data_IF_417317993320
#
_entry.id   IF_417317993320
#
_cell.length_a   1.000
_cell.length_b   1.000
_cell.length_c   1.000
_cell.angle_alpha   90.00
_cell.angle_beta   90.00
_cell.angle_gamma   90.00
#
_symmetry.space_group_name_H-M   'P 1'
#
loop_
_entity.id
_entity.type
_entity.pdbx_description
1 polymer ?
#
# COMPACT_ATOMS: atom_id res chain seq x y z
N UNK A 1 4.00 -1.61 9.57
CA UNK A 1 4.40 -1.72 8.26
C UNK A 1 3.41 -1.64 7.01
N UNK A 2 4.21 -1.60 6.00
CA UNK A 2 4.50 -1.68 4.76
C UNK A 2 3.63 -2.87 4.30
N UNK A 3 2.12 -2.88 3.90
CA UNK A 3 1.61 -4.31 3.12
C UNK A 3 2.08 -4.32 1.91
N UNK A 4 2.21 -5.37 1.64
CA UNK A 4 2.23 -6.31 0.69
C UNK A 4 1.61 -6.94 0.18
N UNK A 5 1.00 -7.19 -1.81
CA UNK A 5 0.46 -8.38 -2.29
C UNK A 5 1.17 -8.97 -3.04
N UNK A 6 0.85 -10.60 -2.91
CA UNK A 6 1.49 -11.56 -3.60
C UNK A 6 0.91 -12.27 -5.03
N UNK A 7 0.44 -11.59 -6.04
CA UNK A 7 0.20 -12.35 -7.21
C UNK A 7 0.46 -13.70 -7.75
N UNK A 8 -0.50 -14.99 -8.05
CA UNK A 8 0.34 -15.79 -8.99
C UNK A 8 0.93 -15.26 -10.22
N UNK A 9 1.79 -15.55 -10.75
CA UNK A 9 2.42 -14.58 -12.09
C UNK A 9 1.67 -14.89 -13.32
N UNK A 10 1.65 -16.84 -13.11
CA UNK A 10 0.40 -17.40 -14.10
C UNK A 10 -0.81 -17.18 -14.42
N UNK A 11 -1.20 -16.52 -13.27
CA UNK A 11 -2.94 -15.96 -13.34
C UNK A 11 -2.91 -14.22 -13.66
N UNK A 12 -1.82 -13.87 -13.88
CA UNK A 12 -1.30 -12.50 -14.55
C UNK A 12 -2.06 -12.40 -16.21
N UNK A 13 -3.04 -12.22 -16.80
CA UNK A 13 -3.29 -11.86 -17.71
C UNK A 13 -2.68 -10.58 -18.66
N UNK A 14 -1.47 -11.41 -19.50
CA UNK A 14 -0.97 -10.29 -20.64
C UNK A 14 0.38 -10.20 -19.97
N UNK A 15 0.52 -10.27 -19.11
CA UNK A 15 1.90 -9.83 -18.30
C UNK A 15 1.65 -8.72 -17.67
N UNK A 16 0.61 -7.66 -17.99
CA UNK A 16 0.55 -6.18 -17.35
C UNK A 16 -0.20 -6.46 -16.49
N UNK A 17 0.34 -5.46 -15.39
CA UNK A 17 -0.23 -5.09 -13.97
C UNK A 17 -0.96 -3.03 -14.19
N UNK A 18 -2.02 -3.29 -14.49
CA UNK A 18 -2.71 -1.88 -14.85
C UNK A 18 -3.75 -1.61 -13.35
N UNK A 19 -3.53 -0.32 -13.10
CA UNK A 19 -3.80 0.10 -11.52
C UNK A 19 -4.88 1.29 -12.65
N UNK A 20 -6.10 1.03 -12.21
CA UNK A 20 -7.40 1.86 -12.58
C UNK A 20 -8.51 2.09 -12.04
N UNK A 21 -9.39 3.00 -12.28
CA UNK A 21 -11.09 2.33 -11.82
C UNK A 21 -11.71 2.02 -13.03
N UNK A 22 -12.43 1.05 -12.17
CA UNK A 22 -13.46 0.62 -13.72
C UNK A 22 -15.04 0.93 -13.21
N UNK A 23 -15.63 1.28 -14.15
CA UNK A 23 -16.93 1.69 -14.21
C UNK A 23 -18.31 0.89 -13.21
N UNK A 24 -18.54 1.84 -12.96
CA UNK A 24 -19.87 2.02 -11.69
C UNK A 24 -20.32 0.79 -11.85
N UNK A 25 -20.60 0.10 -10.77
CA UNK A 25 -21.74 -1.34 -10.91
C UNK A 25 -21.07 -2.59 -11.53
N UNK A 26 -19.53 -2.50 -11.68
CA UNK A 26 -18.94 -3.72 -11.88
C UNK A 26 -18.93 -4.48 -10.88
N UNK A 27 -19.05 -5.88 -11.61
CA UNK A 27 -19.27 -7.14 -9.92
C UNK A 27 -18.00 -7.36 -10.17
N UNK A 28 -17.58 -7.86 -8.85
CA UNK A 28 -15.99 -8.19 -8.75
C UNK A 28 -16.02 -9.45 -7.55
N UNK A 29 -15.52 -10.23 -7.20
CA UNK A 29 -15.26 -11.26 -6.39
C UNK A 29 -13.96 -10.80 -5.90
N UNK A 30 -14.12 -11.06 -4.52
CA UNK A 30 -13.46 -10.73 -3.45
C UNK A 30 -12.90 -12.46 -2.93
N UNK A 31 -11.72 -12.38 -2.13
CA UNK A 31 -11.16 -14.00 -1.72
C UNK A 31 -11.65 -14.34 -0.95
N UNK A 32 -12.85 -13.68 -0.29
CA UNK A 32 -14.03 -14.55 0.98
C UNK A 32 -14.93 -14.91 -0.27
N UNK A 33 -15.04 -15.29 -1.44
CA UNK A 33 -15.86 -15.50 -2.07
C UNK A 33 -17.38 -14.26 -2.01
N UNK A 34 -17.16 -13.34 -1.47
CA UNK A 34 -18.24 -12.61 -1.93
C UNK A 34 -18.39 -11.73 -3.10
N UNK A 35 -19.42 -12.16 -4.12
CA UNK A 35 -19.51 -10.89 -5.10
C UNK A 35 -19.61 -9.29 -4.48
N UNK A 36 -19.32 -8.77 -4.98
CA UNK A 36 -19.05 -6.90 -4.30
C UNK A 36 -19.51 -6.45 -5.59
N UNK A 37 -20.47 -5.12 -6.07
CA UNK A 37 -20.46 -4.12 -7.09
C UNK A 37 -19.68 -2.95 -6.55
N UNK A 38 -18.78 -2.82 -7.82
CA UNK A 38 -17.56 -1.68 -7.51
C UNK A 38 -18.17 -0.42 -7.76
N UNK A 39 -17.72 0.49 -7.05
CA UNK A 39 -18.08 2.14 -7.61
C UNK A 39 -16.82 2.32 -8.13
N UNK A 40 -17.12 3.44 -9.30
CA UNK A 40 -16.33 3.99 -10.73
C UNK A 40 -15.25 4.87 -9.42
N UNK A 41 -15.32 5.09 -7.80
CA UNK A 41 -13.93 5.64 -6.99
C UNK A 41 -13.13 4.56 -6.84
N UNK A 42 -13.66 3.43 -6.61
CA UNK A 42 -12.95 2.16 -6.38
C UNK A 42 -11.68 2.02 -7.43
N UNK A 43 -10.19 2.17 -6.26
CA UNK A 43 -9.23 1.86 -6.95
C UNK A 43 -9.36 0.49 -7.42
N UNK A 44 -8.19 0.07 -8.31
CA UNK A 44 -8.67 -1.47 -8.61
C UNK A 44 -7.09 -1.70 -9.23
N UNK A 45 -5.97 -2.57 -8.99
CA UNK A 45 -5.93 -3.41 -9.70
C UNK A 45 -5.53 -4.66 -10.51
N UNK A 46 -5.50 -4.54 -11.87
CA UNK A 46 -6.00 -5.13 -13.06
C UNK A 46 -4.87 -6.27 -13.69
N UNK A 47 -5.84 -6.88 -14.17
CA UNK A 47 -4.70 -7.62 -15.80
C UNK A 47 -5.48 -6.95 -16.86
N UNK A 48 -5.09 -7.65 -18.06
CA UNK A 48 -5.84 -6.93 -19.37
C UNK A 48 -7.10 -7.79 -19.34
N UNK A 49 -7.12 -8.86 -18.59
CA UNK A 49 -8.92 -9.42 -18.36
C UNK A 49 -9.75 -8.58 -17.43
N UNK A 50 -9.06 -8.06 -16.63
CA UNK A 50 -9.94 -7.35 -15.26
C UNK A 50 -9.42 -6.83 -13.79
N UNK A 51 -10.51 -6.94 -13.26
CA UNK A 51 -9.83 -6.50 -12.06
C UNK A 51 -8.97 -7.68 -11.31
N UNK A 52 -7.84 -7.59 -10.33
CA UNK A 52 -7.45 -8.67 -9.78
C UNK A 52 -7.66 -8.56 -8.15
N UNK A 53 -7.61 -7.06 -7.53
CA UNK A 53 -7.38 -6.58 -6.21
C UNK A 53 -8.06 -5.28 -5.78
N UNK A 54 -8.95 -5.26 -5.44
CA UNK A 54 -9.52 -3.93 -4.52
C UNK A 54 -7.85 -3.27 -3.92
N UNK A 55 -7.67 -2.44 -4.82
CA UNK A 55 -6.46 -1.64 -4.21
C UNK A 55 -6.17 -0.95 -2.86
N UNK A 56 -5.09 -1.40 -2.30
CA UNK A 56 -5.09 -1.81 -0.68
C UNK A 56 -6.18 -1.88 0.25
N UNK A 57 -6.95 -2.78 -0.54
CA UNK A 57 -8.47 -3.13 0.47
C UNK A 57 -8.50 -4.82 0.72
N UNK A 58 -8.57 -5.20 -0.48
CA UNK A 58 -8.88 -6.86 -0.21
C UNK A 58 -8.36 -7.39 -1.95
N UNK A 59 -7.69 -8.95 -1.92
CA UNK A 59 -7.52 -9.49 -2.97
C UNK A 59 -8.94 -9.65 -3.39
N UNK A 60 -8.56 -10.56 -4.86
CA UNK A 60 -9.44 -11.04 -5.97
C UNK A 60 -9.58 -12.67 -5.79
N UNK A 61 -10.88 -12.94 -6.06
CA UNK A 61 -10.86 -14.87 -5.75
C UNK A 61 -9.66 -15.71 -6.41
N UNK A 62 -9.47 -14.97 -7.73
CA UNK A 62 -8.63 -15.75 -8.94
C UNK A 62 -7.18 -15.39 -9.02
N UNK A 63 -6.86 -14.51 -8.26
CA UNK A 63 -4.79 -13.86 -8.41
C UNK A 63 -4.33 -13.98 -7.62
N UNK A 64 -4.89 -14.71 -6.04
CA UNK A 64 -3.86 -14.67 -5.20
C UNK A 64 -2.75 -16.14 -5.26
N UNK A 65 -1.88 -16.30 -4.50
CA UNK A 65 -0.76 -17.41 -5.05
C UNK A 65 -1.84 -18.88 -4.19
N UNK A 66 -1.50 -19.85 -4.36
CA UNK A 66 -2.31 -21.07 -4.06
C UNK A 66 -0.47 -21.98 -4.04
N UNK A 67 -0.73 -23.68 -3.14
CA UNK A 67 0.48 -24.01 -3.52
C UNK A 67 0.87 -24.90 -4.51
N UNK A 68 -0.08 -24.70 -5.47
CA UNK A 68 0.60 -24.79 -6.81
C UNK A 68 1.42 -23.48 -7.61
N UNK A 69 1.31 -22.41 -7.10
CA UNK A 69 2.39 -20.88 -7.35
C UNK A 69 3.42 -22.00 -7.65
N UNK A 70 3.93 -21.18 -8.51
CA UNK A 70 5.82 -21.36 -8.43
C UNK A 70 6.31 -20.00 -9.15
N UNK A 71 5.84 -19.38 -9.82
CA UNK A 71 6.32 -17.81 -10.29
C UNK A 71 5.24 -16.58 -9.17
N UNK A 72 5.78 -15.64 -8.92
CA UNK A 72 5.15 -14.59 -8.00
C UNK A 72 6.03 -13.26 -8.02
N UNK A 73 4.30 -12.53 -8.46
CA UNK A 73 4.24 -10.89 -8.66
C UNK A 73 4.45 -10.30 -7.10
N UNK A 74 5.27 -9.67 -7.09
CA UNK A 74 5.08 -9.27 -5.39
C UNK A 74 4.93 -7.30 -6.14
N UNK A 75 3.90 -7.13 -5.17
CA UNK A 75 3.41 -5.85 -5.24
C UNK A 75 3.98 -5.02 -3.89
N UNK A 76 4.31 -3.87 -3.59
CA UNK A 76 4.83 -2.80 -2.50
C UNK A 76 4.13 -1.09 -3.20
N UNK A 77 3.02 -0.76 -2.71
CA UNK A 77 2.39 0.08 -3.42
C UNK A 77 2.15 0.87 -2.41
N UNK A 78 1.74 2.25 -2.78
CA UNK A 78 1.47 3.49 -1.93
C UNK A 78 -0.20 3.86 -2.42
N UNK A 79 -1.01 3.96 -1.57
CA UNK A 79 -2.04 4.15 -1.81
C UNK A 79 -2.71 5.51 -1.01
N UNK A 80 -3.58 6.12 -1.78
CA UNK A 80 -4.47 7.54 -0.92
C UNK A 80 -4.90 6.85 0.10
N UNK A 81 -4.58 6.98 1.71
CA UNK A 81 -5.48 6.92 2.74
C UNK A 81 -6.80 7.07 2.55
N UNK A 82 -7.59 8.36 1.94
CA UNK A 82 -8.91 8.97 1.80
C UNK A 82 -9.48 7.65 1.20
N UNK A 83 -8.88 7.42 -0.28
CA UNK A 83 -9.60 6.50 -1.20
C UNK A 83 -10.03 4.62 -0.81
N UNK A 84 -8.65 4.52 0.13
CA UNK A 84 -8.66 3.25 0.45
C UNK A 84 -9.70 3.33 1.62
N UNK A 85 -9.93 4.37 2.33
CA UNK A 85 -10.68 4.35 4.09
C UNK A 85 -12.24 4.06 3.17
N UNK A 86 -12.52 5.15 2.22
CA UNK A 86 -13.76 5.36 1.78
C UNK A 86 -13.77 3.87 0.88
N UNK A 87 -13.55 3.54 0.30
CA UNK A 87 -13.25 2.24 -0.61
C UNK A 87 -13.66 0.98 0.58
N UNK A 88 -12.88 0.43 1.50
CA UNK A 88 -13.30 -0.28 2.22
C UNK A 88 -14.48 -0.47 3.16
N UNK A 89 -14.56 0.85 3.28
CA UNK A 89 -15.97 1.33 4.41
C UNK A 89 -17.38 1.27 3.59
N UNK A 90 -17.15 1.23 1.98
CA UNK A 90 -18.21 0.83 1.11
C UNK A 90 -18.55 -0.36 0.98
N UNK A 91 -17.73 -1.61 1.20
CA UNK A 91 -17.57 -2.68 0.69
C UNK A 91 -17.65 -3.34 2.61
N UNK A 92 -17.79 -2.73 3.57
CA UNK A 92 -17.49 -2.97 4.60
C UNK A 92 -16.60 -4.39 4.86
N UNK A 93 -15.53 -3.53 4.65
CA UNK A 93 -13.99 -4.45 4.46
C UNK A 93 -12.90 -3.65 5.47
N UNK A 94 -12.99 -5.04 6.59
CA UNK A 94 -11.49 -3.99 7.76
C UNK A 94 -10.65 -4.88 7.65
N UNK A 95 -9.69 -4.63 6.43
CA UNK A 95 -8.40 -6.20 6.33
C UNK A 95 -7.09 -5.20 7.34
N UNK A 96 -6.02 -5.75 7.50
CA UNK A 96 -5.07 -5.60 8.22
C UNK A 96 -4.40 -4.64 7.27
N UNK A 97 -4.61 -4.59 5.87
CA UNK A 97 -3.96 -3.66 4.85
C UNK A 97 -5.02 -2.53 4.45
N UNK A 98 -5.98 -2.77 4.62
CA UNK A 98 -6.98 -1.16 4.42
C UNK A 98 -6.91 -0.53 6.10
N UNK A 99 -6.70 -1.16 7.33
CA UNK A 99 -6.19 -0.60 8.51
C UNK A 99 -5.00 0.60 8.38
N UNK A 100 -3.64 -0.40 8.12
CA UNK A 100 -2.19 0.48 7.41
C UNK A 100 -2.75 1.57 6.62
N UNK A 101 -2.97 0.75 5.03
CA UNK A 101 -3.22 1.92 4.19
C UNK A 101 -4.11 3.38 4.26
N UNK A 102 -5.08 3.49 5.12
CA UNK A 102 -6.16 4.38 5.90
C UNK A 102 -5.32 5.07 6.82
N UNK A 103 -4.60 5.01 7.38
CA UNK A 103 -4.02 5.84 8.12
C UNK A 103 -2.65 5.93 7.78
N UNK A 104 -2.40 6.00 6.43
CA UNK A 104 -1.04 6.65 5.79
C UNK A 104 -0.04 5.40 5.85
N UNK A 105 0.72 5.03 4.81
CA UNK A 105 2.43 4.33 4.47
C UNK A 105 3.19 5.44 4.06
N UNK A 106 3.95 5.28 4.38
CA UNK A 106 5.09 5.73 3.79
C UNK A 106 5.42 5.34 2.71
N UNK A 107 5.48 6.31 1.51
CA UNK A 107 5.49 6.47 0.16
C UNK A 107 6.90 5.88 -0.26
N UNK A 108 8.12 6.68 0.79
CA UNK A 108 9.65 6.14 0.32
C UNK A 108 9.84 5.05 0.62
N UNK A 109 9.21 4.30 1.59
CA UNK A 109 9.70 3.11 1.94
C UNK A 109 8.92 1.70 0.78
N UNK A 110 8.61 2.24 0.22
CA UNK A 110 8.16 1.07 -0.29
C UNK A 110 9.02 -0.13 -1.18
N UNK A 111 9.71 0.67 -1.98
CA UNK A 111 11.31 -0.20 -2.77
C UNK A 111 12.05 -0.89 -1.31
N UNK A 112 12.00 -0.19 -0.56
CA UNK A 112 13.00 -1.03 0.51
C UNK A 112 12.18 -2.12 1.07
N UNK A 113 10.96 -1.98 1.77
CA UNK A 113 10.20 -3.32 1.93
C UNK A 113 9.86 -4.74 0.74
N UNK A 114 9.66 -4.29 -0.80
CA UNK A 114 9.68 -4.83 -1.55
C UNK A 114 11.30 -5.47 -1.65
N UNK A 115 12.34 -4.78 -2.04
CA UNK A 115 13.63 -5.53 -1.86
C UNK A 115 13.73 -6.80 -0.46
N UNK A 116 13.19 -6.03 1.00
CA UNK A 116 13.87 -6.66 1.83
C UNK A 116 12.59 -8.22 2.00
N UNK A 117 11.19 -7.62 1.21
CA UNK A 117 10.43 -9.20 1.27
C UNK A 117 11.09 -10.20 0.22
N UNK A 118 11.16 -9.85 -0.83
CA UNK A 118 11.82 -10.52 -1.64
C UNK A 118 13.30 -11.56 -0.96
N UNK A 119 13.79 -10.63 -0.85
CA UNK A 119 14.97 -11.34 0.12
C UNK A 119 14.55 -12.77 1.27
N UNK A 120 13.57 -12.16 1.77
CA UNK A 120 12.77 -13.02 2.84
C UNK A 120 12.30 -13.96 2.53
N UNK A 121 11.40 -13.96 1.20
CA UNK A 121 10.74 -14.96 0.87
C UNK A 121 12.09 -16.20 -0.14
N UNK A 122 13.12 -15.77 -0.65
CA UNK A 122 13.78 -16.16 -1.10
C UNK A 122 14.96 -17.57 -0.19
N UNK A 123 15.02 -16.57 1.14
CA UNK A 123 15.68 -17.28 2.40
C UNK A 123 14.54 -18.54 2.55
N UNK A 124 13.43 -18.22 3.08
CA UNK A 124 12.19 -19.34 3.84
C UNK A 124 11.40 -20.21 2.60
N UNK A 125 11.65 -20.21 1.22
CA UNK A 125 10.98 -20.79 0.06
C UNK A 125 11.39 -21.04 -0.60
N UNK A 126 13.13 -20.33 -1.05
CA UNK A 126 13.92 -20.30 -1.93
C UNK A 126 13.84 -20.04 -3.35
N UNK A 127 14.24 -20.31 -4.02
CA UNK A 127 13.73 -19.89 -6.00
C UNK A 127 15.12 -18.74 -5.84
N UNK A 128 14.92 -17.85 -7.10
CA UNK A 128 15.55 -17.00 -7.62
C UNK A 128 14.40 -15.36 -7.68
N UNK A 129 15.02 -14.33 -7.86
CA UNK A 129 14.72 -12.88 -8.17
C UNK A 129 14.71 -13.19 -9.81
N UNK A 130 13.85 -12.67 -10.74
CA UNK A 130 14.24 -13.45 -11.76
C UNK A 130 13.96 -12.04 -12.84
N UNK A 131 13.74 -11.07 -12.11
CA UNK A 131 13.58 -9.95 -13.03
C UNK A 131 14.30 -8.28 -12.26
N UNK A 132 14.16 -6.75 -12.66
CA UNK A 132 14.34 -6.09 -11.97
C UNK A 132 13.15 -5.60 -11.55
N UNK A 133 13.74 -4.64 -10.71
CA UNK A 133 12.40 -3.89 -10.02
C UNK A 133 12.21 -2.83 -10.56
N UNK A 134 10.54 -3.16 -11.35
CA UNK A 134 9.86 -1.65 -11.40
C UNK A 134 9.28 -0.24 -10.54
N UNK A 135 9.76 0.50 -10.63
CA UNK A 135 9.36 0.97 -9.40
C UNK A 135 8.71 2.37 -10.22
N UNK A 136 7.43 2.78 -10.17
CA UNK A 136 6.71 4.15 -10.81
C UNK A 136 6.60 5.15 -9.63
N UNK A 137 7.10 5.50 -9.29
CA UNK A 137 6.92 7.04 -8.56
C UNK A 137 6.69 8.60 -9.42
N UNK A 138 5.48 8.64 -10.04
CA UNK A 138 5.43 10.00 -11.12
C UNK A 138 5.50 11.70 -10.11
N UNK A 139 4.89 11.11 -9.33
CA UNK A 139 4.42 12.42 -8.95
C UNK A 139 5.01 12.57 -7.40
N UNK A 140 6.04 12.99 -7.02
CA UNK A 140 6.74 12.15 -5.26
C UNK A 140 5.48 13.23 -4.44
N UNK A 141 5.11 12.73 -3.17
CA UNK A 141 4.55 12.84 -1.93
C UNK A 141 5.70 13.92 -1.38
N UNK A 142 5.24 15.47 -1.27
CA UNK A 142 5.49 16.34 -0.46
C UNK A 142 5.77 16.48 0.62
N UNK A 143 6.42 16.57 2.21
CA UNK A 143 6.71 16.82 3.34
C UNK A 143 5.61 17.75 3.46
N UNK A 144 5.42 17.99 4.58
CA UNK A 144 5.07 19.07 5.16
C UNK A 144 6.35 19.98 5.76
N UNK A 145 5.85 21.24 5.35
CA UNK A 145 6.70 22.67 6.40
C UNK A 145 6.33 23.20 7.21
N UNK A 146 6.83 22.94 8.28
CA UNK A 146 6.16 23.86 9.94
C UNK A 146 7.17 24.67 9.99
N UNK A 147 6.84 26.12 9.80
CA UNK A 147 7.69 27.14 10.77
C UNK A 147 7.48 27.20 12.27
N UNK A 148 8.29 27.14 13.26
CA UNK A 148 8.44 26.85 14.56
C UNK A 148 8.99 27.90 15.39
N UNK A 149 8.38 28.23 16.34
CA UNK A 149 9.64 29.48 17.40
C UNK A 149 9.24 28.93 18.36
N UNK A 150 10.60 28.58 19.29
CA UNK A 150 10.82 28.47 20.34
C UNK A 150 9.92 28.91 21.43
N UNK A 151 9.42 30.44 21.35
CA UNK A 151 8.82 30.44 21.99
C UNK A 151 7.69 30.54 22.22
N UNK A 152 6.75 29.97 21.17
CA UNK A 152 5.55 29.25 20.46
C UNK A 152 5.10 28.00 20.93
N UNK A 153 6.39 27.13 21.08
CA UNK A 153 6.42 25.81 21.63
C UNK A 153 6.17 25.77 23.03
N UNK A 154 7.22 26.72 23.90
CA UNK A 154 7.00 26.90 25.90
C UNK A 154 5.73 27.77 25.35
N UNK A 155 4.65 28.49 25.01
CA UNK A 155 3.56 28.78 25.62
C UNK A 155 2.62 27.90 25.29
N UNK A 156 2.65 26.73 24.17
CA UNK A 156 1.68 26.18 24.14
C UNK A 156 1.91 24.63 25.21
N UNK A 157 3.30 24.83 25.57
CA UNK A 157 2.98 23.04 26.31
C UNK A 157 3.29 23.52 27.89
N UNK A 158 3.16 25.39 28.45
CA UNK A 158 2.85 25.70 29.41
C UNK A 158 4.22 25.68 30.27
N UNK A 159 5.22 25.68 29.44
CA UNK A 159 6.49 24.98 30.76
C UNK A 159 7.91 25.82 29.45
N UNK A 160 8.58 26.42 30.51
CA UNK A 160 10.08 26.29 29.32
C UNK A 160 10.73 24.94 29.13
N UNK A 161 11.13 24.82 27.99
CA UNK A 161 12.53 24.01 27.66
C UNK A 161 13.43 24.71 26.81
N UNK A 162 14.46 24.19 26.81
CA UNK A 162 15.55 24.61 26.00
C UNK A 162 15.59 23.86 24.68
N UNK A 163 16.37 25.16 23.85
CA UNK A 163 16.29 25.23 22.22
C UNK A 163 16.85 23.62 21.99
N UNK A 164 17.86 23.16 22.80
CA UNK A 164 18.82 21.80 22.23
C UNK A 164 17.44 20.91 22.77
N UNK A 165 16.61 20.81 24.07
CA UNK A 165 15.53 20.13 24.38
C UNK A 165 14.82 19.33 23.21
N UNK A 166 14.23 20.60 22.85
CA UNK A 166 13.84 20.30 21.72
C UNK A 166 13.94 19.88 20.26
N UNK A 167 15.02 20.44 20.33
CA UNK A 167 15.80 19.88 18.69
C UNK A 167 16.07 18.13 19.35
N UNK A 168 16.67 17.75 20.57
CA UNK A 168 16.47 16.70 20.67
C UNK A 168 15.28 15.49 20.45
N UNK A 169 14.23 15.79 21.05
CA UNK A 169 12.51 15.64 20.64
C UNK A 169 12.30 15.72 19.23
N UNK A 170 12.78 16.72 18.94
CA UNK A 170 12.20 16.42 17.23
C UNK A 170 13.18 15.64 16.89
N UNK A 171 14.27 15.30 16.64
CA UNK A 171 15.06 14.13 15.99
C UNK A 171 15.07 12.77 16.77
N UNK A 172 14.51 12.59 17.49
CA UNK A 172 13.91 11.28 18.02
C UNK A 172 12.72 10.42 17.50
N UNK A 173 11.70 12.17 17.17
CA UNK A 173 10.62 11.80 16.31
C UNK A 173 10.81 11.84 14.86
N UNK A 174 12.35 11.76 14.34
CA UNK A 174 12.14 12.16 12.54
C UNK A 174 12.17 13.11 12.19
N UNK A 175 11.89 14.09 12.59
CA UNK A 175 11.56 15.14 12.37
C UNK A 175 12.33 16.49 11.53
#
# INVERSE_FOLDING_TARGET
GQPLHAFDLAKVSGNHIIVKNLPEGTKFTTLDGVERTLSADDLMICDEMGGACIAGVFGGLNSGVTEETKDVFLESAYFNPVSVRKTARRHGLNTDASFRFERGCDPNNTLYILKFASLLIKEVAGGTISSEVFDNYPVAVETFKVDLSFSKINSLIGKEITPSEVLTILKGLEI
#
